data_IF_319786255194
#
_entry.id   IF_319786255194
#
_cell.length_a   1.000
_cell.length_b   1.000
_cell.length_c   1.000
_cell.angle_alpha   90.00
_cell.angle_beta   90.00
_cell.angle_gamma   90.00
#
_symmetry.space_group_name_H-M   'P 1'
#
loop_
_entity.id
_entity.type
_entity.pdbx_description
1 polymer ?
#
# COMPACT_ATOMS: atom_id res chain seq x y z
N UNK A 1 -18.18 -26.56 -4.38
CA UNK A 1 -17.79 -24.99 -4.68
C UNK A 1 -16.51 -24.35 -4.33
N UNK A 2 -16.03 -23.76 -5.81
CA UNK A 2 -14.32 -23.60 -5.49
C UNK A 2 -14.22 -23.06 -4.56
N UNK A 3 -12.91 -23.12 -4.17
CA UNK A 3 -12.15 -21.64 -3.27
C UNK A 3 -12.27 -20.26 -3.61
N UNK A 4 -12.20 -19.85 -5.03
CA UNK A 4 -12.65 -18.53 -5.20
C UNK A 4 -13.84 -18.10 -4.94
N UNK A 5 -15.51 -19.54 -5.42
CA UNK A 5 -16.38 -18.50 -5.20
C UNK A 5 -16.57 -18.55 -3.44
N UNK A 6 -15.93 -19.35 -2.90
CA UNK A 6 -16.29 -18.60 -1.13
C UNK A 6 -15.83 -17.29 -0.77
N UNK A 7 -14.01 -17.40 -1.61
CA UNK A 7 -13.65 -15.70 -1.37
C UNK A 7 -14.55 -14.54 -1.48
N UNK A 8 -15.13 -14.75 -2.73
CA UNK A 8 -16.12 -14.13 -3.58
C UNK A 8 -17.18 -13.55 -2.49
N UNK A 9 -18.14 -14.54 -2.18
CA UNK A 9 -19.15 -14.36 -1.16
C UNK A 9 -18.74 -13.93 -0.14
N UNK A 10 -17.98 -14.25 0.42
CA UNK A 10 -17.15 -13.64 1.98
C UNK A 10 -16.74 -12.34 1.58
N UNK A 11 -16.25 -11.82 0.41
CA UNK A 11 -16.18 -10.10 -0.32
C UNK A 11 -17.82 -9.38 0.20
N UNK A 12 -18.62 -10.47 -0.45
CA UNK A 12 -19.96 -9.75 -0.93
C UNK A 12 -20.60 -9.82 0.25
N UNK A 13 -20.21 -10.37 1.19
CA UNK A 13 -21.16 -10.26 2.86
C UNK A 13 -20.97 -9.30 3.72
N UNK A 14 -19.38 -8.85 3.07
CA UNK A 14 -18.72 -7.75 3.90
C UNK A 14 -19.13 -6.43 3.62
N UNK A 15 -19.89 -6.57 2.30
CA UNK A 15 -20.54 -5.71 1.84
C UNK A 15 -22.09 -5.35 2.01
N UNK A 16 -22.20 -6.34 2.34
CA UNK A 16 -23.91 -6.12 2.54
C UNK A 16 -24.26 -5.83 4.06
N UNK A 17 -22.94 -5.48 5.05
CA UNK A 17 -23.18 -4.91 6.57
C UNK A 17 -23.32 -3.51 6.08
N UNK A 18 -23.11 -2.73 5.17
CA UNK A 18 -22.77 -1.62 5.40
C UNK A 18 -24.51 -1.03 5.40
N UNK A 19 -25.19 -0.79 5.64
CA UNK A 19 -26.76 0.05 5.54
C UNK A 19 -27.21 0.82 4.16
N UNK A 20 -28.33 0.36 3.74
CA UNK A 20 -29.45 0.58 3.25
C UNK A 20 -29.52 1.26 2.55
N UNK A 21 -28.25 2.36 1.60
CA UNK A 21 -28.69 2.82 0.35
C UNK A 21 -28.21 1.94 -0.84
N UNK A 22 -28.56 2.19 -1.93
CA UNK A 22 -28.77 1.80 -3.31
C UNK A 22 -27.42 2.79 -3.56
N UNK A 23 -26.31 1.79 -3.56
CA UNK A 23 -24.85 2.60 -3.82
C UNK A 23 -24.55 1.69 -4.90
N UNK A 24 -24.64 2.19 -5.85
CA UNK A 24 -24.24 1.55 -7.27
C UNK A 24 -22.68 1.29 -6.69
N UNK A 25 -22.29 -0.10 -6.71
CA UNK A 25 -21.09 -0.26 -6.35
C UNK A 25 -19.57 -0.61 -7.54
N UNK A 26 -19.02 0.44 -8.24
CA UNK A 26 -18.41 0.73 -8.64
C UNK A 26 -16.86 0.22 -8.04
N UNK A 27 -16.20 -0.68 -9.20
CA UNK A 27 -15.07 -1.43 -8.82
C UNK A 27 -14.14 -0.76 -9.95
N UNK A 28 -12.79 -0.44 -9.12
CA UNK A 28 -11.26 0.26 -9.96
C UNK A 28 -10.61 -0.50 -9.52
N UNK A 29 -9.71 -1.22 -10.55
CA UNK A 29 -8.32 -1.73 -10.66
C UNK A 29 -7.60 -0.36 -10.86
N UNK A 30 -6.54 0.06 -9.89
CA UNK A 30 -5.88 0.73 -9.98
C UNK A 30 -4.04 0.38 -10.11
N UNK A 31 -3.19 1.21 -10.81
CA UNK A 31 -2.01 0.50 -10.69
C UNK A 31 -0.93 2.37 -10.58
N UNK A 32 -0.33 1.88 -9.47
CA UNK A 32 0.86 3.73 -9.25
C UNK A 32 2.07 3.26 -10.12
N UNK A 33 2.01 4.29 -11.23
CA UNK A 33 2.94 4.49 -12.08
C UNK A 33 4.38 5.21 -11.60
N UNK A 34 4.11 6.10 -10.28
CA UNK A 34 6.24 5.98 -9.33
C UNK A 34 6.77 4.89 -9.31
N UNK A 35 5.46 3.62 -8.69
CA UNK A 35 6.18 2.59 -8.79
C UNK A 35 6.85 1.90 -9.57
N UNK A 36 5.91 1.64 -10.53
CA UNK A 36 6.31 0.98 -11.87
C UNK A 36 7.44 1.58 -12.72
N UNK A 37 7.35 2.93 -12.68
CA UNK A 37 8.87 3.49 -13.47
C UNK A 37 10.35 2.74 -12.38
N UNK A 38 9.99 2.71 -10.94
CA UNK A 38 11.28 1.77 -9.94
C UNK A 38 11.45 0.19 -10.17
N UNK A 39 10.20 -0.21 -11.12
CA UNK A 39 9.97 -1.29 -11.49
C UNK A 39 9.49 -2.37 -9.81
N UNK A 40 8.34 -1.46 -8.87
CA UNK A 40 8.05 -2.50 -7.99
C UNK A 40 6.37 -2.21 -8.44
N UNK A 41 5.58 -2.99 -8.10
CA UNK A 41 4.19 -3.58 -8.40
C UNK A 41 3.45 -3.62 -7.55
N UNK A 42 2.53 -2.67 -7.73
CA UNK A 42 1.49 -1.97 -6.79
C UNK A 42 0.32 -1.71 -7.06
N UNK A 43 -0.58 -3.08 -7.53
CA UNK A 43 -1.83 -3.41 -7.76
C UNK A 43 -2.71 -2.62 -6.80
N UNK A 44 -3.74 -2.16 -6.99
CA UNK A 44 -4.87 -1.63 -6.25
C UNK A 44 -6.58 -2.21 -6.49
N UNK A 45 -7.53 -2.55 -5.76
CA UNK A 45 -8.59 -2.19 -5.84
C UNK A 45 -9.48 -1.82 -5.47
N UNK A 46 -10.53 -0.82 -5.70
CA UNK A 46 -11.10 0.17 -5.24
C UNK A 46 -12.49 -0.09 -5.28
N UNK A 47 -13.27 -0.07 -4.16
CA UNK A 47 -14.93 -0.07 -4.08
C UNK A 47 -15.57 0.73 -3.61
N UNK A 48 -16.37 1.25 -4.37
CA UNK A 48 -17.19 2.33 -4.07
C UNK A 48 -18.33 2.05 -2.58
N UNK A 49 -18.14 2.47 -1.15
CA UNK A 49 -18.81 1.81 -0.36
C UNK A 49 -20.41 3.00 0.06
N UNK A 50 -19.96 4.49 -0.60
CA UNK A 50 -20.82 5.14 -0.33
C UNK A 50 -21.40 6.44 -1.57
N UNK A 51 -21.91 7.12 -1.81
CA UNK A 51 -22.01 8.44 -2.63
C UNK A 51 -20.78 9.58 -2.06
N UNK A 52 -19.76 9.22 -1.30
CA UNK A 52 -18.82 9.84 -0.75
C UNK A 52 -17.73 9.25 -0.19
N UNK A 53 -17.72 7.74 -0.59
CA UNK A 53 -16.37 7.43 0.47
C UNK A 53 -16.14 5.60 -0.38
N UNK A 54 -15.09 5.49 -0.51
CA UNK A 54 -14.49 4.23 -1.26
C UNK A 54 -13.67 3.52 0.21
N UNK A 55 -13.52 2.17 -0.59
CA UNK A 55 -12.37 1.30 0.47
C UNK A 55 -11.52 0.85 -0.55
N UNK A 56 -9.80 0.99 -0.54
CA UNK A 56 -9.08 0.58 -1.23
C UNK A 56 -8.85 -0.38 -0.68
N UNK A 57 -8.27 -1.46 -1.38
CA UNK A 57 -6.81 -2.66 -0.88
C UNK A 57 -5.68 -2.57 -1.71
N UNK A 58 -4.23 -2.79 -1.26
CA UNK A 58 -3.31 -2.42 -2.24
C UNK A 58 -2.17 -3.68 -1.40
N UNK A 59 -1.50 -3.87 -2.68
CA UNK A 59 -0.15 -4.83 -2.44
C UNK A 59 0.78 -3.73 -2.98
N UNK A 60 2.18 -3.55 -2.33
CA UNK A 60 3.48 -3.25 -2.97
C UNK A 60 4.02 -4.34 -2.47
N UNK A 61 4.63 -4.74 -3.99
CA UNK A 61 5.75 -5.97 -3.86
C UNK A 61 6.95 -5.27 -4.51
N UNK A 62 8.27 -4.95 -4.09
CA UNK A 62 10.02 -5.17 -4.43
C UNK A 62 10.39 -6.25 -4.83
N UNK A 63 10.41 -6.41 -6.19
CA UNK A 63 10.81 -7.70 -6.45
C UNK A 63 12.53 -7.77 -6.56
N UNK A 64 13.09 -6.42 -6.29
CA UNK A 64 14.52 -6.43 -6.23
C UNK A 64 15.00 -7.14 -5.12
N UNK A 65 15.87 -8.32 -4.94
CA UNK A 65 16.60 -8.58 -4.13
C UNK A 65 17.60 -8.10 -3.50
N UNK A 66 18.30 -7.20 -4.94
CA UNK A 66 19.70 -6.35 -4.75
C UNK A 66 19.23 -5.43 -5.80
N UNK A 67 19.73 -4.28 -5.58
CA UNK A 67 19.72 -2.67 -6.01
C UNK A 67 21.28 -2.29 -5.84
N UNK A 68 22.35 -2.00 -7.28
CA UNK A 68 23.74 -1.54 -6.99
C UNK A 68 23.51 0.27 -6.57
N UNK A 69 23.63 0.16 -5.64
CA UNK A 69 24.24 1.51 -5.32
C UNK A 69 25.49 2.15 -5.14
N UNK A 70 26.38 2.99 -5.44
CA UNK A 70 27.70 3.06 -5.17
C UNK A 70 28.82 2.16 -5.67
N UNK A 71 28.73 1.31 -6.46
CA UNK A 71 29.14 -0.34 -6.96
C UNK A 71 29.04 -1.55 -5.46
N UNK A 72 27.89 -0.74 -4.69
CA UNK A 72 27.86 -2.23 -3.45
C UNK A 72 26.20 -2.46 -4.11
N UNK A 73 26.07 -4.02 -3.88
CA UNK A 73 24.95 -5.17 -3.70
C UNK A 73 23.81 -4.06 -2.62
N UNK A 74 22.92 -3.41 -2.49
CA UNK A 74 21.82 -3.45 -1.29
C UNK A 74 20.95 -4.26 -1.35
N UNK A 75 20.15 -5.04 -0.65
CA UNK A 75 18.87 -5.31 -0.67
C UNK A 75 17.92 -4.39 -0.27
N UNK A 76 16.80 -5.03 -1.23
CA UNK A 76 15.81 -3.84 -1.61
C UNK A 76 14.59 -4.61 -1.78
N UNK A 77 14.05 -5.83 -0.90
CA UNK A 77 13.34 -6.90 -1.11
C UNK A 77 12.28 -6.57 0.06
N UNK A 78 10.96 -6.30 -0.31
CA UNK A 78 9.61 -6.10 0.78
C UNK A 78 8.66 -6.10 -0.06
N UNK A 79 7.45 -6.74 0.71
CA UNK A 79 5.96 -6.76 0.26
C UNK A 79 4.96 -5.66 1.62
N UNK A 80 4.49 -4.98 1.26
CA UNK A 80 3.19 -4.28 1.93
C UNK A 80 2.00 -4.47 1.80
N UNK A 81 1.18 -4.91 2.28
CA UNK A 81 -0.45 -4.89 2.50
C UNK A 81 -0.78 -4.00 2.53
N UNK A 82 -1.85 -3.15 2.48
CA UNK A 82 -2.43 -1.88 2.88
C UNK A 82 -3.95 -2.10 2.42
N UNK A 83 -4.87 -1.64 3.53
CA UNK A 83 -6.49 -1.20 3.27
C UNK A 83 -6.22 0.51 3.66
N UNK A 84 -7.05 0.75 3.20
CA UNK A 84 -7.43 2.33 3.15
C UNK A 84 -9.34 2.22 3.31
N UNK A 85 -9.71 3.28 3.69
CA UNK A 85 -11.02 3.50 4.03
C UNK A 85 -10.58 5.45 3.29
N UNK A 86 -11.30 5.75 2.43
CA UNK A 86 -11.38 7.46 1.65
C UNK A 86 -12.80 7.82 1.95
N UNK A 87 -12.72 9.32 2.47
CA UNK A 87 -13.74 9.81 2.58
C UNK A 87 -13.58 11.13 1.47
N UNK A 88 -14.50 11.63 0.42
CA UNK A 88 -14.70 12.59 -0.84
C UNK A 88 -15.26 13.30 -0.24
N UNK A 89 -14.92 14.80 -0.43
CA UNK A 89 -15.54 16.40 -0.28
C UNK A 89 -16.84 16.07 -1.06
N UNK A 90 -16.72 15.70 -2.18
CA UNK A 90 -18.02 16.16 -3.23
C UNK A 90 -18.52 14.40 -3.39
N UNK A 91 -17.69 13.93 -3.70
CA UNK A 91 -18.78 11.96 -5.04
C UNK A 91 -17.47 11.76 -4.69
N UNK A 92 -17.33 10.42 -4.40
CA UNK A 92 -16.95 9.15 -4.53
C UNK A 92 -15.74 8.93 -5.83
N UNK A 93 -14.85 8.82 -6.22
CA UNK A 93 -13.89 9.04 -7.36
C UNK A 93 -13.81 10.30 -8.29
N UNK A 94 -14.10 11.52 -7.15
CA UNK A 94 -13.83 12.42 -8.27
C UNK A 94 -13.54 13.82 -6.98
N UNK A 95 -12.09 14.50 -7.09
CA UNK A 95 -11.96 15.87 -6.40
C UNK A 95 -11.18 15.25 -5.18
N UNK A 96 -11.43 16.31 -4.24
CA UNK A 96 -10.37 15.82 -2.73
C UNK A 96 -11.02 14.69 -1.91
N UNK A 97 -9.87 13.79 -1.17
CA UNK A 97 -10.21 13.14 -0.45
C UNK A 97 -9.56 13.49 0.64
N UNK A 98 -9.87 12.43 1.83
CA UNK A 98 -9.00 12.40 2.94
C UNK A 98 -9.18 10.78 3.41
N UNK A 99 -8.07 10.34 3.75
CA UNK A 99 -8.17 8.24 3.86
C UNK A 99 -7.61 8.23 5.11
N UNK A 100 -8.03 7.12 5.62
CA UNK A 100 -7.38 6.73 7.27
C UNK A 100 -6.97 5.13 6.53
N UNK A 101 -5.79 4.71 7.14
CA UNK A 101 -4.88 3.16 6.20
C UNK A 101 -4.23 2.54 7.45
N UNK A 102 -4.55 1.43 7.45
CA UNK A 102 -3.72 0.00 7.97
C UNK A 102 -3.37 -0.58 6.92
N UNK A 103 -2.41 -1.19 7.60
CA UNK A 103 -1.41 -2.63 6.72
C UNK A 103 0.05 -3.38 7.35
N UNK A 104 -0.08 -3.92 6.98
CA UNK A 104 1.26 -4.98 7.40
C UNK A 104 2.41 -5.04 6.60
N UNK A 105 3.61 -5.30 6.60
CA UNK A 105 4.80 -5.15 5.79
C UNK A 105 5.79 -6.25 6.57
N UNK A 106 6.47 -6.85 5.36
CA UNK A 106 7.75 -7.67 5.30
C UNK A 106 9.03 -7.10 4.56
N UNK A 107 10.25 -7.37 5.26
CA UNK A 107 10.88 -6.45 4.60
C UNK A 107 12.16 -7.14 4.51
N UNK A 108 13.28 -7.00 3.82
CA UNK A 108 14.70 -6.98 3.69
C UNK A 108 14.82 -5.82 2.97
N UNK A 109 15.79 -4.86 3.24
CA UNK A 109 15.60 -3.46 2.79
C UNK A 109 16.83 -2.73 3.37
N UNK A 110 17.70 -2.09 3.33
CA UNK A 110 18.42 -0.95 3.35
C UNK A 110 17.78 0.13 3.12
N UNK A 111 17.79 1.07 3.96
CA UNK A 111 17.27 1.91 4.32
C UNK A 111 17.65 3.32 3.37
N UNK A 112 16.53 3.62 2.36
CA UNK A 112 17.19 4.67 1.68
C UNK A 112 17.30 6.57 2.61
N UNK A 113 18.14 7.14 2.50
CA UNK A 113 18.78 8.06 2.92
C UNK A 113 19.03 9.23 1.88
N UNK A 114 18.94 10.30 2.44
CA UNK A 114 19.56 11.64 1.56
C UNK A 114 20.85 11.94 1.96
N UNK A 115 21.74 11.90 1.23
CA UNK A 115 23.25 12.39 1.26
C UNK A 115 23.43 13.15 0.30
N UNK A 116 23.72 14.27 0.33
CA UNK A 116 24.67 15.21 -0.45
C UNK A 116 23.07 15.59 -1.52
N UNK A 117 21.83 15.79 -1.15
CA UNK A 117 21.11 16.08 -2.29
C UNK A 117 20.67 14.90 -3.16
N UNK A 118 21.00 13.46 -2.94
CA UNK A 118 21.39 12.36 -3.75
C UNK A 118 20.07 10.93 -2.77
N UNK A 119 19.37 10.78 -3.31
CA UNK A 119 19.03 9.75 -2.85
C UNK A 119 19.83 8.20 -2.84
N UNK A 120 20.03 7.60 -1.80
CA UNK A 120 21.36 6.63 -1.44
C UNK A 120 20.51 5.53 -0.51
N UNK A 121 21.07 4.72 -0.35
CA UNK A 121 20.84 3.42 0.62
C UNK A 121 22.04 3.25 1.39
N UNK A 122 21.69 2.99 2.69
CA UNK A 122 22.69 2.40 3.65
C UNK A 122 23.58 1.76 3.76
N UNK A 123 24.39 1.46 4.08
CA UNK A 123 25.54 0.39 3.95
C UNK A 123 25.19 -1.10 4.82
N UNK A 124 23.70 -0.74 5.77
CA UNK A 124 23.18 -1.56 6.57
C UNK A 124 22.10 -2.29 5.78
N UNK A 125 21.97 -3.33 6.07
CA UNK A 125 20.08 -3.50 5.82
C UNK A 125 19.36 -4.22 7.01
N UNK A 126 17.85 -4.17 7.34
CA UNK A 126 17.34 -4.67 8.13
C UNK A 126 16.09 -5.60 7.43
N UNK A 127 15.83 -6.35 8.26
CA UNK A 127 15.10 -7.43 7.68
C UNK A 127 13.83 -8.03 9.49
N UNK A 128 12.66 -8.12 8.58
CA UNK A 128 11.68 -7.90 9.45
C UNK A 128 10.31 -7.91 8.90
N UNK A 129 9.55 -7.37 9.89
CA UNK A 129 8.20 -7.26 9.65
C UNK A 129 7.76 -5.71 10.63
N UNK A 130 6.31 -5.23 10.26
CA UNK A 130 5.73 -4.27 10.74
C UNK A 130 4.41 -4.31 9.94
N UNK A 131 3.81 -3.26 11.20
CA UNK A 131 2.20 -2.72 11.19
C UNK A 131 2.27 -1.73 10.95
N UNK A 132 1.24 -1.03 10.36
CA UNK A 132 1.33 0.83 9.71
C UNK A 132 0.22 1.19 10.32
N UNK A 133 -0.33 2.21 10.80
CA UNK A 133 -1.65 3.04 10.66
C UNK A 133 -1.65 4.05 10.29
N UNK A 134 -2.06 4.97 9.68
CA UNK A 134 -1.90 6.63 8.87
C UNK A 134 -3.47 6.55 8.79
N UNK A 135 -2.57 8.25 7.95
CA UNK A 135 -3.67 8.83 7.06
C UNK A 135 -2.83 9.65 5.48
N UNK A 136 -3.93 9.37 4.58
CA UNK A 136 -3.40 10.12 3.66
C UNK A 136 -4.23 10.99 3.20
N UNK A 137 -3.89 11.97 2.12
CA UNK A 137 -4.59 12.41 1.01
C UNK A 137 -4.47 12.52 -0.07
N UNK A 138 -5.56 12.83 -0.92
CA UNK A 138 -4.82 12.82 -2.33
C UNK A 138 -6.56 13.52 -3.20
N UNK A 139 -5.97 13.70 -4.42
CA UNK A 139 -7.10 14.23 -5.16
C UNK A 139 -7.24 13.21 -6.56
N UNK A 140 -8.77 12.71 -6.70
CA UNK A 140 -8.67 11.65 -8.13
C UNK A 140 -9.58 12.50 -9.26
N UNK A 141 -9.29 12.55 -10.25
CA UNK A 141 -9.70 12.89 -11.40
C UNK A 141 -10.29 12.01 -12.70
N UNK A 142 -11.37 11.88 -12.83
CA UNK A 142 -12.30 10.86 -13.67
C UNK A 142 -11.75 11.28 -15.38
N UNK A 143 -11.20 11.10 -16.52
CA UNK A 143 -11.30 11.97 -17.26
C UNK A 143 -11.55 11.10 -18.75
N UNK A 144 -12.29 10.01 -18.32
CA UNK A 144 -13.04 9.13 -19.81
C UNK A 144 -13.75 8.30 -18.33
N UNK A 145 -14.95 7.61 -19.50
CA UNK A 145 -15.82 6.92 -18.84
C UNK A 145 -15.41 5.78 -17.57
N UNK A 146 -14.42 5.16 -18.02
CA UNK A 146 -13.99 4.34 -17.17
C UNK A 146 -12.36 4.23 -16.72
N UNK A 147 -11.69 5.86 -16.91
CA UNK A 147 -10.70 5.80 -16.35
C UNK A 147 -10.37 7.38 -15.48
N UNK A 148 -9.53 6.85 -14.44
CA UNK A 148 -9.04 7.97 -13.52
C UNK A 148 -8.00 8.13 -13.23
N UNK A 149 -7.09 9.21 -12.85
CA UNK A 149 -6.16 9.73 -12.12
C UNK A 149 -6.33 9.14 -10.62
N UNK A 150 -5.16 9.36 -9.97
CA UNK A 150 -5.35 9.13 -8.26
C UNK A 150 -4.13 9.46 -8.00
N UNK A 151 -3.59 11.08 -7.77
CA UNK A 151 -2.28 11.59 -6.97
C UNK A 151 -2.25 11.87 -5.68
N UNK A 152 -1.69 11.47 -4.99
CA UNK A 152 -1.98 11.36 -3.14
C UNK A 152 -0.26 11.35 -2.67
N UNK A 153 -0.81 11.92 -1.38
CA UNK A 153 0.21 11.35 -0.61
C UNK A 153 -0.13 11.22 0.95
N UNK A 154 0.77 10.46 1.81
CA UNK A 154 0.57 9.68 3.27
C UNK A 154 1.49 9.69 4.13
N UNK A 155 0.61 9.57 5.12
CA UNK A 155 1.91 9.46 6.51
C UNK A 155 1.44 8.30 7.58
N UNK A 156 2.19 7.36 7.60
CA UNK A 156 2.21 6.09 8.99
C UNK A 156 2.78 6.34 10.50
N UNK A 157 2.17 6.36 11.16
CA UNK A 157 2.74 5.01 12.62
C UNK A 157 3.37 4.17 12.27
N UNK A 158 4.55 3.80 12.27
CA UNK A 158 4.79 2.26 11.85
C UNK A 158 5.30 1.82 13.00
N UNK A 159 5.01 0.41 13.69
CA UNK A 159 5.65 -0.51 14.25
C UNK A 159 6.20 -1.15 13.74
N UNK A 160 7.55 -1.60 14.21
CA UNK A 160 8.37 -2.45 13.04
C UNK A 160 8.96 -3.27 13.89
N UNK A 161 9.14 -5.02 13.91
CA UNK A 161 10.18 -5.63 14.46
C UNK A 161 10.89 -6.02 13.67
N UNK A 162 12.18 -6.00 14.13
CA UNK A 162 13.12 -6.41 12.52
C UNK A 162 15.14 -6.44 13.37
N UNK A 163 15.50 -7.05 12.79
CA UNK A 163 17.10 -7.24 13.09
C UNK A 163 18.09 -6.39 12.37
N UNK A 164 19.19 -5.89 12.81
CA UNK A 164 20.02 -5.29 11.76
C UNK A 164 20.89 -6.18 11.42
N UNK A 165 21.62 -6.42 9.98
CA UNK A 165 22.56 -6.76 9.57
C UNK A 165 23.37 -5.87 8.68
N UNK A 166 24.65 -6.59 9.01
CA UNK A 166 25.58 -5.59 8.16
C UNK A 166 25.98 -6.26 6.47
N UNK A 167 26.59 -5.55 5.13
CA UNK A 167 25.95 -6.11 4.45
C UNK A 167 26.68 -7.56 3.72
N UNK A 168 27.74 -7.92 5.03
CA UNK A 168 28.36 -9.42 4.66
C UNK A 168 27.18 -10.66 5.29
N UNK A 169 26.05 -9.66 6.06
CA UNK A 169 25.17 -10.93 6.45
C UNK A 169 25.50 -11.05 8.10
N UNK A 170 26.47 -10.24 8.48
CA UNK A 170 26.48 -10.26 10.06
C UNK A 170 25.73 -9.48 10.81
N UNK A 171 25.06 -9.73 12.09
CA UNK A 171 24.19 -9.53 13.01
C UNK A 171 24.81 -8.45 13.73
N UNK A 172 24.30 -6.85 13.32
CA UNK A 172 24.82 -5.78 14.52
C UNK A 172 24.06 -6.14 15.82
N UNK A 173 25.15 -6.03 16.99
CA UNK A 173 24.48 -5.63 18.37
C UNK A 173 23.89 -4.86 18.18
N UNK A 174 22.82 -4.07 18.98
CA UNK A 174 22.48 -3.46 19.31
C UNK A 174 23.39 -2.43 20.71
N UNK A 175 23.94 -1.51 20.65
CA UNK A 175 24.95 -1.05 21.79
C UNK A 175 24.43 -1.23 23.33
N UNK A 176 23.16 -1.58 23.18
CA UNK A 176 22.47 -1.29 24.12
C UNK A 176 22.22 -2.95 25.06
N UNK A 177 21.51 -4.08 23.94
CA UNK A 177 21.53 -5.12 24.42
C UNK A 177 22.12 -6.35 23.74
N UNK A 178 22.74 -7.32 24.23
CA UNK A 178 23.06 -8.18 23.76
C UNK A 178 21.93 -8.98 23.13
N UNK A 179 22.40 -9.27 21.53
CA UNK A 179 21.19 -9.92 21.08
C UNK A 179 21.59 -11.41 21.18
N UNK A 180 21.16 -12.57 21.56
CA UNK A 180 21.23 -14.01 21.05
C UNK A 180 21.14 -13.55 19.61
N UNK A 181 22.17 -14.10 18.55
CA UNK A 181 21.89 -14.47 17.26
C UNK A 181 20.82 -15.02 16.92
N UNK A 182 20.54 -16.19 17.69
CA UNK A 182 19.13 -17.07 17.79
C UNK A 182 18.14 -16.62 17.80
N UNK A 183 17.95 -15.51 18.93
CA UNK A 183 15.94 -15.27 19.01
C UNK A 183 16.43 -13.32 18.65
N UNK A 184 15.53 -13.46 17.97
CA UNK A 184 15.46 -12.03 17.05
C UNK A 184 14.69 -11.65 18.66
N UNK A 185 15.11 -10.53 19.16
CA UNK A 185 14.24 -9.81 20.06
C UNK A 185 12.94 -9.23 19.48
N UNK A 186 11.39 -10.09 20.31
CA UNK A 186 10.60 -9.78 20.05
C UNK A 186 10.29 -8.11 19.91
N UNK A 187 10.38 -7.40 20.19
CA UNK A 187 10.06 -5.78 19.91
C UNK A 187 11.60 -4.99 20.32
N UNK A 188 12.32 -5.11 18.91
CA UNK A 188 13.30 -3.99 19.33
C UNK A 188 12.82 -2.59 19.06
N UNK A 189 11.53 -2.26 19.20
CA UNK A 189 10.67 -1.32 19.44
C UNK A 189 10.96 0.06 18.32
N UNK A 190 11.02 -0.08 17.03
CA UNK A 190 11.46 1.30 16.19
C UNK A 190 9.85 1.69 16.17
N UNK A 191 9.18 3.12 16.64
CA UNK A 191 8.07 3.35 16.26
C UNK A 191 8.52 4.71 15.37
N UNK A 192 8.41 4.99 14.15
CA UNK A 192 8.57 5.68 13.34
C UNK A 192 7.28 6.35 12.72
N UNK A 193 7.19 7.48 12.67
CA UNK A 193 6.25 8.28 11.81
C UNK A 193 7.12 9.05 10.34
N UNK A 194 6.58 7.96 9.86
CA UNK A 194 6.80 7.85 8.27
C UNK A 194 6.44 8.22 6.99
N UNK A 195 6.90 9.35 5.70
CA UNK A 195 6.01 9.39 5.03
C UNK A 195 5.65 7.79 4.35
N UNK A 196 4.89 7.17 4.14
CA UNK A 196 4.68 5.99 3.60
C UNK A 196 4.12 5.38 2.14
N UNK A 197 3.25 6.71 1.85
CA UNK A 197 2.75 6.63 1.09
C UNK A 197 2.70 7.95 -0.20
N UNK A 198 2.53 7.47 -1.18
CA UNK A 198 3.00 8.30 -2.56
C UNK A 198 2.62 7.33 -3.44
N UNK A 199 2.35 8.61 -4.40
CA UNK A 199 1.75 8.09 -6.09
C UNK A 199 0.97 8.78 -6.56
N UNK A 200 1.15 8.52 -8.10
CA UNK A 200 0.11 8.53 -8.68
C UNK A 200 -0.42 7.43 -9.99
N UNK A 201 -1.45 7.11 -9.48
CA UNK A 201 -2.20 5.92 -10.18
C UNK A 201 -3.40 5.87 -11.46
N UNK A 202 -2.95 5.32 -12.03
CA UNK A 202 -4.15 4.96 -13.03
C UNK A 202 -5.11 4.10 -13.12
N UNK A 203 -6.51 4.16 -13.36
CA UNK A 203 -7.29 3.21 -12.42
C UNK A 203 -8.42 3.23 -13.21
N UNK A 204 -8.67 1.91 -13.71
CA UNK A 204 -9.59 1.05 -14.93
C UNK A 204 -10.88 1.17 -14.20
N UNK A 205 -11.87 0.96 -14.48
CA UNK A 205 -13.26 0.76 -13.79
C UNK A 205 -14.08 -0.81 -14.67
N UNK A 206 -13.56 -1.66 -13.67
CA UNK A 206 -13.53 -2.60 -14.11
C UNK A 206 -15.49 -3.60 -14.10
N UNK A 207 -16.16 -2.76 -13.29
CA UNK A 207 -17.43 -3.16 -12.73
C UNK A 207 -18.26 -1.64 -12.43
N UNK A 208 -19.25 -1.53 -13.24
CA UNK A 208 -20.36 -0.66 -12.63
C UNK A 208 -21.76 -1.25 -12.78
N UNK A 209 -22.77 -1.33 -11.81
CA UNK A 209 -24.54 -1.72 -11.74
C UNK A 209 -25.15 -0.67 -13.04
N UNK A 210 -24.76 0.53 -13.31
CA UNK A 210 -25.47 1.56 -13.63
C UNK A 210 -25.94 1.07 -15.51
N UNK A 211 -24.42 0.45 -15.74
CA UNK A 211 -24.27 0.05 -17.37
C UNK A 211 -25.27 -1.48 -17.68
N UNK A 212 -25.81 -1.91 -16.67
CA UNK A 212 -26.74 -3.32 -16.54
C UNK A 212 -28.02 -3.01 -16.89
N UNK A 213 -28.50 -1.42 -15.83
CA UNK A 213 -29.88 -1.08 -16.50
C UNK A 213 -30.25 -0.39 -17.88
N UNK A 214 -29.37 0.11 -18.38
CA UNK A 214 -29.42 0.80 -19.50
C UNK A 214 -29.33 -0.33 -21.22
N UNK A 215 -28.82 -1.34 -20.65
CA UNK A 215 -29.01 -2.85 -21.53
C UNK A 215 -30.07 -3.05 -21.71
N UNK A 216 -31.13 -3.48 -20.29
CA UNK A 216 -32.20 -4.39 -20.30
C UNK A 216 -33.53 -3.02 -20.29
N UNK A 217 -33.71 -1.95 -21.46
CA UNK A 217 -34.78 -1.14 -21.04
C UNK A 217 -34.79 -0.93 -23.02
N UNK A 218 -33.71 -1.95 -23.61
CA UNK A 218 -34.44 -1.92 -25.00
C UNK A 218 -35.28 -3.56 -25.40
#
# INVERSE_FOLDING_TARGET
MSRIRKIVLALMLVGSLVGGQTVSAQIYVKLNGLYALAGVINPAVEFTLSPKSTFQTEIVYSPWQYVRDRGVNKPMHFAIFMNEYRRYFKKHNSGWYLGANMGMQGFKMSKPIIENGALHLENRYSKGYGIMLGICGGYEHRFAERWLVDAYVGWSYMLSWYNGYDLDGTIQMHPHRPVEPEKPDPFNGSAEFLPNKIGVSIGYLIFSPDKKRAKRGH
#
